data_IF_076410940454
#
_entry.id   IF_076410940454
#
_cell.length_a   1.000
_cell.length_b   1.000
_cell.length_c   1.000
_cell.angle_alpha   90.00
_cell.angle_beta   90.00
_cell.angle_gamma   90.00
#
_symmetry.space_group_name_H-M   'P 1'
#
loop_
_entity.id
_entity.type
_entity.pdbx_description
1 polymer ?
#
# COMPACT_ATOMS: atom_id res chain seq x y z
N UNK A 1 -19.24 -37.50 -22.76
CA UNK A 1 -17.55 -38.02 -23.09
C UNK A 1 -17.34 -37.02 -23.81
N UNK A 2 -15.96 -36.98 -24.05
CA UNK A 2 -14.85 -36.36 -24.91
C UNK A 2 -15.13 -34.99 -25.08
N UNK A 3 -13.91 -33.92 -25.54
CA UNK A 3 -12.86 -33.78 -25.08
C UNK A 3 -12.73 -32.33 -24.61
N UNK A 4 -11.62 -31.58 -23.75
CA UNK A 4 -10.39 -31.30 -23.57
C UNK A 4 -10.09 -30.25 -24.22
N UNK A 5 -9.55 -28.95 -23.84
CA UNK A 5 -8.04 -28.36 -24.41
C UNK A 5 -8.68 -26.84 -24.55
N UNK A 6 -7.78 -26.01 -22.74
CA UNK A 6 -7.25 -24.88 -23.00
C UNK A 6 -6.03 -24.88 -23.52
N UNK A 7 -5.49 -23.65 -24.37
CA UNK A 7 -4.84 -22.62 -23.45
C UNK A 7 -4.31 -21.46 -24.30
N UNK A 8 -3.75 -20.27 -23.32
CA UNK A 8 -3.51 -18.77 -23.64
C UNK A 8 -3.07 -18.57 -24.91
N UNK A 9 -2.87 -16.74 -25.14
CA UNK A 9 -2.47 -15.75 -25.52
C UNK A 9 -2.01 -16.04 -27.33
N UNK A 10 -1.14 -14.68 -27.75
CA UNK A 10 -1.55 -13.49 -27.37
C UNK A 10 -1.94 -12.50 -28.90
N UNK A 11 -1.86 -11.31 -28.85
CA UNK A 11 -1.27 -10.48 -29.43
C UNK A 11 -1.56 -8.55 -29.11
N UNK A 12 -0.67 -7.77 -29.55
CA UNK A 12 -0.85 -6.40 -29.55
C UNK A 12 -1.87 -5.48 -29.87
N UNK A 13 -2.10 -4.53 -29.14
CA UNK A 13 -2.96 -3.53 -29.67
C UNK A 13 -2.62 -2.34 -29.36
N UNK A 14 -1.88 -1.47 -29.58
CA UNK A 14 -1.58 -0.38 -29.10
C UNK A 14 -2.57 0.65 -29.35
N UNK A 15 -3.79 0.73 -28.76
CA UNK A 15 -4.61 1.69 -29.12
C UNK A 15 -4.50 2.93 -28.48
N UNK A 16 -3.86 3.83 -29.57
CA UNK A 16 -3.37 5.51 -29.48
C UNK A 16 -4.84 5.99 -28.68
N UNK A 17 -4.96 6.62 -27.46
CA UNK A 17 -5.58 7.52 -27.00
C UNK A 17 -5.40 8.56 -27.81
N UNK A 18 -6.99 9.16 -28.57
CA UNK A 18 -7.26 10.30 -29.22
C UNK A 18 -8.05 10.81 -28.28
N UNK A 19 -7.64 12.00 -27.55
CA UNK A 19 -8.24 13.36 -26.92
C UNK A 19 -9.09 13.64 -27.44
N UNK A 20 -10.66 14.03 -27.38
CA UNK A 20 -11.87 14.70 -28.01
C UNK A 20 -11.26 15.93 -27.12
N UNK A 21 -10.29 16.78 -26.59
CA UNK A 21 -10.25 17.90 -26.49
C UNK A 21 -9.92 19.18 -27.50
N UNK A 22 -9.50 18.69 -28.20
CA UNK A 22 -9.23 19.36 -29.77
C UNK A 22 -10.17 19.99 -30.68
N UNK A 23 -11.83 18.79 -30.45
CA UNK A 23 -13.03 19.30 -31.23
C UNK A 23 -14.27 20.31 -31.25
N UNK A 24 -13.49 21.35 -30.37
CA UNK A 24 -14.79 22.46 -30.05
C UNK A 24 -13.79 23.75 -30.14
N UNK A 25 -14.24 24.57 -31.15
CA UNK A 25 -14.24 26.17 -31.08
C UNK A 25 -15.62 26.85 -31.68
N UNK A 26 -16.07 25.88 -32.17
CA UNK A 26 -17.58 26.02 -33.66
C UNK A 26 -19.03 25.87 -33.40
N UNK A 27 -18.98 25.20 -32.11
CA UNK A 27 -20.53 25.16 -31.78
C UNK A 27 -20.84 26.61 -30.59
N UNK A 28 -20.95 27.85 -31.47
CA UNK A 28 -21.84 29.35 -30.72
C UNK A 28 -23.34 28.91 -31.21
N UNK A 29 -24.21 29.30 -30.72
CA UNK A 29 -25.73 29.59 -30.49
C UNK A 29 -26.28 28.47 -31.33
N UNK A 30 -27.64 28.02 -30.64
CA UNK A 30 -29.34 28.96 -30.27
C UNK A 30 -29.86 28.56 -29.21
N UNK A 31 -30.45 29.43 -28.87
CA UNK A 31 -31.50 29.35 -27.35
C UNK A 31 -32.68 28.37 -28.24
N UNK A 32 -32.39 27.00 -27.36
CA UNK A 32 -34.25 26.28 -27.82
C UNK A 32 -34.14 25.34 -26.15
N UNK A 33 -34.95 25.44 -25.72
CA UNK A 33 -35.81 24.52 -24.60
C UNK A 33 -34.95 23.58 -23.66
N UNK A 34 -34.97 24.42 -22.14
CA UNK A 34 -34.71 23.13 -21.03
C UNK A 34 -35.46 22.10 -21.39
N UNK A 35 -34.96 20.97 -22.17
CA UNK A 35 -35.00 19.46 -21.92
C UNK A 35 -35.11 18.96 -20.51
N UNK A 36 -35.81 18.29 -19.67
CA UNK A 36 -35.25 17.75 -18.22
C UNK A 36 -34.27 17.05 -18.53
N UNK A 37 -33.22 17.20 -18.44
CA UNK A 37 -32.30 16.02 -17.71
C UNK A 37 -32.74 15.02 -16.63
N UNK A 38 -33.20 13.96 -17.28
CA UNK A 38 -33.59 12.73 -16.17
C UNK A 38 -32.13 13.36 -14.98
N UNK A 39 -33.03 13.89 -13.53
CA UNK A 39 -31.90 13.65 -12.37
C UNK A 39 -31.64 12.19 -12.21
N UNK A 40 -30.96 12.02 -12.27
CA UNK A 40 -30.12 10.53 -12.17
C UNK A 40 -30.68 11.09 -10.71
N UNK A 41 -30.92 9.88 -9.67
CA UNK A 41 -30.96 9.64 -8.44
C UNK A 41 -29.85 9.51 -7.91
N UNK A 42 -28.97 10.24 -7.25
CA UNK A 42 -27.51 9.70 -7.06
C UNK A 42 -28.15 7.99 -6.20
N UNK A 43 -27.16 7.40 -7.56
CA UNK A 43 -27.03 5.50 -6.58
C UNK A 43 -26.61 5.34 -5.05
N UNK A 44 -27.70 5.00 -4.59
CA UNK A 44 -27.44 4.86 -3.29
C UNK A 44 -26.13 3.56 -2.85
N UNK A 45 -26.24 2.82 -4.27
CA UNK A 45 -25.17 1.62 -4.50
C UNK A 45 -23.64 2.22 -4.24
N UNK A 46 -23.21 3.70 -4.66
CA UNK A 46 -21.95 3.62 -4.97
C UNK A 46 -21.20 4.74 -3.53
N UNK A 47 -21.46 4.08 -2.50
CA UNK A 47 -20.67 4.72 -1.32
C UNK A 47 -19.05 4.26 -1.42
N UNK A 48 -18.20 5.02 -1.85
CA UNK A 48 -17.03 5.01 -1.89
C UNK A 48 -16.62 4.15 -0.65
N UNK A 49 -16.12 3.31 -0.67
CA UNK A 49 -15.53 1.88 -0.25
C UNK A 49 -14.54 2.77 0.76
N UNK A 50 -14.76 2.96 1.90
CA UNK A 50 -14.31 3.30 3.20
C UNK A 50 -12.99 2.49 3.56
N UNK A 51 -12.63 0.94 2.56
CA UNK A 51 -11.68 0.67 2.50
C UNK A 51 -10.22 0.72 2.35
N UNK A 52 -10.15 2.01 1.17
CA UNK A 52 -9.47 2.93 1.02
C UNK A 52 -8.50 3.81 2.61
N UNK A 53 -9.40 4.33 3.57
CA UNK A 53 -9.12 4.63 4.47
C UNK A 53 -8.47 3.64 5.70
N UNK A 54 -8.42 2.50 5.66
CA UNK A 54 -7.31 1.30 6.46
C UNK A 54 -6.07 0.66 5.63
N UNK A 55 -5.86 1.19 4.39
CA UNK A 55 -5.03 1.09 3.45
C UNK A 55 -3.50 2.13 4.13
N UNK A 56 -3.87 2.40 4.90
CA UNK A 56 -2.97 3.32 5.91
C UNK A 56 -1.66 2.22 6.46
N UNK A 57 -1.18 1.64 6.18
CA UNK A 57 -0.08 0.41 6.45
C UNK A 57 0.54 1.71 7.32
N UNK A 58 0.55 1.47 8.81
CA UNK A 58 1.47 2.12 9.68
C UNK A 58 2.64 1.65 9.95
N UNK A 59 3.91 2.01 9.74
CA UNK A 59 4.96 1.75 9.44
C UNK A 59 5.26 1.60 11.08
N UNK A 60 5.58 0.12 11.01
CA UNK A 60 6.32 -0.11 12.91
C UNK A 60 7.52 0.65 12.96
N UNK A 61 7.71 1.03 13.92
CA UNK A 61 9.13 1.46 14.21
C UNK A 61 10.53 0.70 14.20
N UNK A 62 11.32 0.60 13.58
CA UNK A 62 12.56 -0.59 13.43
C UNK A 62 13.22 -0.60 14.84
N UNK A 63 12.84 -0.14 15.64
CA UNK A 63 13.15 -0.68 17.45
C UNK A 63 12.09 -1.77 17.94
N UNK A 64 10.79 -1.78 17.33
CA UNK A 64 10.06 -2.48 18.20
C UNK A 64 9.46 -3.59 17.65
N UNK A 65 9.99 -3.75 16.22
CA UNK A 65 10.43 -4.58 14.99
C UNK A 65 11.43 -5.64 15.45
N UNK A 66 12.63 -4.99 15.62
CA UNK A 66 13.49 -5.49 15.85
C UNK A 66 13.26 -6.73 17.11
N UNK A 67 12.60 -5.63 18.44
CA UNK A 67 12.46 -6.57 19.67
C UNK A 67 11.78 -8.09 19.39
N UNK A 68 10.37 -7.62 18.43
CA UNK A 68 9.91 -8.76 18.48
C UNK A 68 10.71 -9.78 17.99
N UNK A 69 11.63 -9.57 16.77
CA UNK A 69 12.40 -10.80 16.32
C UNK A 69 13.74 -11.22 17.44
N UNK A 70 13.87 -10.51 18.25
CA UNK A 70 14.71 -11.07 19.72
C UNK A 70 13.77 -11.82 20.21
N UNK A 71 12.80 -11.35 21.06
CA UNK A 71 11.46 -12.29 21.70
C UNK A 71 11.51 -14.05 20.98
N UNK A 72 11.46 -13.68 19.82
CA UNK A 72 11.47 -15.12 18.49
C UNK A 72 12.41 -15.95 18.99
N UNK A 73 13.79 -15.42 19.29
CA UNK A 73 14.71 -15.90 19.19
C UNK A 73 15.61 -15.85 17.54
N UNK A 74 14.96 -14.97 16.59
CA UNK A 74 15.52 -14.93 15.37
C UNK A 74 16.59 -13.21 15.38
N UNK A 75 17.79 -13.34 15.70
CA UNK A 75 18.47 -12.34 16.12
C UNK A 75 19.01 -11.71 14.74
N UNK A 76 19.08 -12.66 14.18
CA UNK A 76 19.38 -12.32 12.30
C UNK A 76 18.78 -11.29 11.83
N UNK A 77 17.55 -11.50 11.85
CA UNK A 77 16.50 -10.54 11.19
C UNK A 77 16.11 -9.45 12.48
N UNK A 78 16.38 -9.28 13.71
CA UNK A 78 16.39 -8.30 14.21
C UNK A 78 17.10 -7.10 13.80
N UNK A 79 18.69 -8.21 13.33
CA UNK A 79 19.87 -7.42 12.62
C UNK A 79 20.10 -6.92 11.50
N UNK A 80 18.90 -7.12 10.65
CA UNK A 80 18.85 -6.63 9.33
C UNK A 80 18.00 -5.50 9.35
N UNK A 81 16.45 -5.67 9.91
CA UNK A 81 15.65 -4.41 10.46
C UNK A 81 16.39 -3.06 10.98
N UNK A 82 16.90 -3.57 11.95
CA UNK A 82 18.30 -2.45 13.05
C UNK A 82 18.98 -1.70 11.73
N UNK A 83 20.04 -2.24 11.05
CA UNK A 83 20.58 -1.85 9.73
C UNK A 83 19.65 -1.29 8.57
N UNK A 84 18.48 -1.64 8.19
CA UNK A 84 17.88 -0.78 7.39
C UNK A 84 17.17 0.54 8.03
N UNK A 85 16.89 0.49 9.40
CA UNK A 85 16.43 1.53 10.08
C UNK A 85 18.08 2.21 10.27
N UNK A 86 18.91 1.96 10.46
CA UNK A 86 19.82 3.41 10.52
C UNK A 86 19.95 4.02 9.19
N UNK A 87 20.05 2.92 8.43
CA UNK A 87 19.93 3.46 6.70
C UNK A 87 18.86 4.12 5.80
N UNK A 88 17.81 4.27 6.50
CA UNK A 88 16.64 4.33 6.08
C UNK A 88 16.41 6.05 7.00
N UNK A 89 17.73 6.28 8.15
CA UNK A 89 17.60 7.23 9.05
C UNK A 89 16.06 7.39 10.14
N UNK A 90 15.50 6.47 9.97
CA UNK A 90 14.35 6.56 11.33
C UNK A 90 15.23 6.32 12.47
N UNK A 91 16.27 5.79 12.77
CA UNK A 91 16.95 5.16 14.20
C UNK A 91 18.08 5.61 13.48
N UNK A 92 18.93 6.07 14.93
CA UNK A 92 20.27 6.22 15.05
C UNK A 92 21.68 5.12 15.26
N UNK A 93 22.86 4.55 14.98
CA UNK A 93 23.46 3.92 15.95
C UNK A 93 23.59 3.95 17.19
N UNK A 94 23.52 4.81 18.11
CA UNK A 94 23.07 5.11 19.31
C UNK A 94 22.23 4.06 19.97
N UNK A 95 20.87 4.76 19.15
CA UNK A 95 20.00 3.89 19.49
C UNK A 95 20.14 2.26 19.16
N UNK A 96 20.73 1.68 18.37
CA UNK A 96 20.95 0.28 18.17
C UNK A 96 21.97 -0.25 18.83
N UNK A 97 22.75 0.62 19.59
CA UNK A 97 23.93 0.45 20.10
C UNK A 97 23.08 -0.40 21.70
N UNK A 98 22.12 0.82 22.23
CA UNK A 98 21.17 0.59 23.36
C UNK A 98 20.48 -0.26 23.40
N UNK A 99 19.59 -0.80 22.38
CA UNK A 99 19.01 -1.39 22.11
C UNK A 99 19.43 -3.18 22.35
N UNK A 100 20.70 -3.23 21.78
CA UNK A 100 21.34 -4.61 22.52
C UNK A 100 21.82 -4.44 23.78
N UNK A 101 22.26 -3.57 24.33
CA UNK A 101 23.09 -3.35 25.94
C UNK A 101 21.50 -3.75 26.66
N UNK A 102 20.29 -3.03 26.36
CA UNK A 102 19.11 -3.87 27.17
C UNK A 102 18.99 -4.95 27.27
N UNK A 103 19.39 -5.79 25.79
CA UNK A 103 18.96 -7.08 25.45
C UNK A 103 19.66 -8.10 26.74
N UNK A 104 20.92 -7.63 26.50
CA UNK A 104 21.62 -8.35 27.03
C UNK A 104 21.41 -8.58 28.78
N UNK A 105 21.48 -7.26 29.54
CA UNK A 105 20.95 -7.12 30.73
C UNK A 105 19.58 -7.93 30.94
N UNK A 106 18.49 -8.36 29.56
CA UNK A 106 17.43 -8.89 29.88
C UNK A 106 17.54 -10.32 29.78
N UNK A 107 18.12 -10.43 29.52
CA UNK A 107 18.71 -11.77 29.30
C UNK A 107 19.36 -12.68 30.23
N UNK A 108 20.35 -11.93 31.45
CA UNK A 108 20.72 -12.38 32.57
C UNK A 108 19.74 -12.27 33.48
N UNK A 109 18.38 -11.69 33.65
CA UNK A 109 17.47 -11.60 34.36
C UNK A 109 15.98 -12.93 34.08
N UNK A 110 16.44 -13.72 33.62
CA UNK A 110 15.54 -14.52 33.52
C UNK A 110 15.20 -15.20 34.48
N UNK A 111 13.49 -15.78 35.55
CA UNK A 111 13.69 -16.17 36.50
C UNK A 111 14.06 -17.37 36.08
N UNK A 112 14.85 -17.90 36.82
CA UNK A 112 14.74 -19.90 37.34
C UNK A 112 13.54 -19.93 37.80
N UNK A 113 12.50 -20.40 37.11
CA UNK A 113 11.38 -21.38 38.15
C UNK A 113 11.72 -22.54 37.63
#
# INVERSE_FOLDING_TARGET
>A
MTRKNTPLAPVSGFMRQMSLSVLMPFFRKTDRSLVPYPKYESSIFSQPDQSELLAMEEEICPLVEAEIYVIYGRKADAQKVLKAGVRSGRITADQVARFWDGQDKAAGQAPSN
#
